data_IF_424032731067
#
_entry.id   IF_424032731067
#
_cell.length_a   1.000
_cell.length_b   1.000
_cell.length_c   1.000
_cell.angle_alpha   90.00
_cell.angle_beta   90.00
_cell.angle_gamma   90.00
#
_symmetry.space_group_name_H-M   'P 1'
#
loop_
_entity.id
_entity.type
_entity.pdbx_description
1 polymer ?
#
# COMPACT_ATOMS: atom_id res chain seq x y z
N UNK A 1 9.13 22.89 20.84
CA UNK A 1 9.42 22.25 22.28
C UNK A 1 9.22 20.58 22.29
N UNK A 2 9.85 20.01 22.76
CA UNK A 2 9.85 18.42 22.80
C UNK A 2 9.80 18.10 24.34
N UNK A 3 8.34 17.38 24.37
CA UNK A 3 7.67 17.07 25.58
C UNK A 3 8.30 15.19 25.97
N UNK A 4 8.27 14.97 26.61
CA UNK A 4 9.24 13.16 27.03
C UNK A 4 8.01 12.97 28.51
N UNK A 5 7.60 12.01 28.20
CA UNK A 5 6.74 10.99 29.36
C UNK A 5 7.90 9.99 30.16
N UNK A 6 7.82 10.38 31.16
CA UNK A 6 8.15 9.44 32.12
C UNK A 6 7.71 8.68 33.12
N UNK A 7 7.92 7.53 33.56
CA UNK A 7 7.03 7.05 35.08
C UNK A 7 8.37 6.97 35.98
N UNK A 8 7.47 7.36 37.55
CA UNK A 8 8.54 7.32 38.56
C UNK A 8 8.24 6.60 39.45
N UNK A 9 8.71 5.70 40.68
CA UNK A 9 7.79 5.00 41.58
C UNK A 9 7.91 6.82 42.76
N UNK A 10 6.82 6.68 43.43
CA UNK A 10 6.72 7.51 44.24
C UNK A 10 6.73 6.54 45.91
N UNK A 11 6.79 7.27 46.47
CA UNK A 11 7.32 7.32 48.23
C UNK A 11 6.06 6.44 48.91
N UNK A 12 4.53 5.93 48.58
CA UNK A 12 3.66 5.22 48.30
C UNK A 12 3.76 4.38 47.33
N UNK A 13 4.47 3.72 47.34
CA UNK A 13 4.80 2.70 45.94
C UNK A 13 3.81 2.44 44.98
N UNK A 14 3.59 3.34 44.19
CA UNK A 14 3.01 4.00 42.79
C UNK A 14 3.36 4.42 42.14
N UNK A 15 3.26 4.15 40.76
CA UNK A 15 4.10 4.75 39.94
C UNK A 15 3.19 6.23 39.34
N UNK A 16 4.17 7.09 39.19
CA UNK A 16 3.24 8.40 39.09
C UNK A 16 4.28 8.66 37.39
N UNK A 17 2.94 8.63 36.92
CA UNK A 17 3.25 9.00 35.38
C UNK A 17 3.12 10.57 34.87
N UNK A 18 4.44 11.50 34.32
CA UNK A 18 4.68 12.93 33.94
C UNK A 18 5.14 13.27 32.99
N UNK A 19 4.83 14.15 32.66
CA UNK A 19 5.66 15.05 31.18
C UNK A 19 6.50 15.86 31.49
N UNK A 20 7.55 15.74 31.38
CA UNK A 20 8.94 16.37 31.19
C UNK A 20 9.35 17.11 29.79
N UNK A 21 9.49 18.44 30.43
CA UNK A 21 10.70 18.86 28.93
C UNK A 21 12.27 19.33 29.47
N UNK A 22 13.01 18.69 28.47
CA UNK A 22 14.37 19.71 28.94
C UNK A 22 14.93 21.25 28.44
N UNK A 23 15.12 22.06 29.56
CA UNK A 23 15.17 23.22 29.24
C UNK A 23 16.74 23.49 30.14
N UNK A 24 18.03 24.12 29.31
CA UNK A 24 19.16 24.10 29.87
C UNK A 24 20.01 22.87 30.28
N UNK A 25 19.63 21.77 29.36
CA UNK A 25 20.55 20.51 29.99
C UNK A 25 20.08 20.02 31.47
N UNK A 26 18.25 21.19 32.06
CA UNK A 26 17.82 20.33 33.44
C UNK A 26 16.35 20.25 32.94
N UNK A 27 15.88 18.41 33.74
CA UNK A 27 14.82 18.37 33.23
C UNK A 27 13.83 18.82 34.18
N UNK A 28 12.72 19.46 33.57
CA UNK A 28 11.81 20.27 34.49
C UNK A 28 10.37 19.70 34.00
N UNK A 29 9.83 19.30 35.23
CA UNK A 29 8.50 18.64 35.39
C UNK A 29 7.30 19.32 34.91
N UNK A 30 6.69 19.40 33.74
CA UNK A 30 5.67 20.17 32.82
C UNK A 30 4.26 19.98 33.25
N UNK A 31 4.38 18.48 33.34
CA UNK A 31 2.61 17.87 34.07
C UNK A 31 2.94 16.79 34.73
N UNK A 32 2.12 16.74 35.96
CA UNK A 32 1.71 15.67 36.38
C UNK A 32 0.06 15.09 36.03
N UNK A 33 0.08 14.02 35.29
CA UNK A 33 -1.06 12.77 34.79
C UNK A 33 -1.67 12.37 35.71
N UNK A 34 -1.00 11.45 36.91
CA UNK A 34 -1.21 11.08 37.87
C UNK A 34 -0.21 9.99 38.46
N UNK A 35 -0.68 9.25 39.33
CA UNK A 35 -0.45 8.09 39.80
C UNK A 35 -1.28 6.60 39.70
N UNK A 36 -0.59 5.57 39.86
CA UNK A 36 -1.63 4.11 39.66
C UNK A 36 -0.90 3.44 40.04
N UNK A 37 -1.49 1.93 40.96
CA UNK A 37 -0.45 1.19 41.70
C UNK A 37 -0.91 -0.31 40.85
N UNK A 38 -1.74 -0.32 39.55
CA UNK A 38 -1.35 -1.40 38.92
C UNK A 38 -0.68 -0.91 37.11
N UNK A 39 -0.93 -1.76 36.49
CA UNK A 39 -0.21 -2.09 34.89
C UNK A 39 -1.24 -1.30 34.34
N UNK A 40 -2.31 -1.24 34.17
CA UNK A 40 -3.10 -1.11 33.62
C UNK A 40 -3.63 0.03 33.40
N UNK A 41 -3.74 1.01 35.02
CA UNK A 41 -3.91 2.65 34.84
C UNK A 41 -2.58 3.46 34.49
N UNK A 42 -1.62 2.48 34.66
CA UNK A 42 -0.19 3.51 34.11
C UNK A 42 -0.49 3.25 32.47
N UNK A 43 -1.52 2.03 31.98
CA UNK A 43 -1.27 2.44 30.22
C UNK A 43 -2.17 3.32 30.19
N UNK A 44 -2.97 3.84 30.87
CA UNK A 44 -4.61 4.92 30.44
C UNK A 44 -3.74 6.04 30.97
N UNK A 45 -3.04 6.26 31.98
CA UNK A 45 -2.08 7.67 32.41
C UNK A 45 -0.98 7.54 31.13
N UNK A 46 -0.29 6.86 30.89
CA UNK A 46 0.38 6.92 29.77
C UNK A 46 -0.02 6.96 28.34
N UNK A 47 -1.45 6.72 27.99
CA UNK A 47 -2.45 7.42 27.04
C UNK A 47 -2.81 8.64 27.04
N UNK A 48 -3.04 9.17 27.91
CA UNK A 48 -3.51 10.63 28.55
C UNK A 48 -2.30 11.66 28.60
N UNK A 49 -1.09 10.83 28.90
CA UNK A 49 0.16 11.99 28.87
C UNK A 49 -0.28 11.68 27.16
N UNK A 50 0.31 11.23 26.46
CA UNK A 50 0.62 11.12 24.83
C UNK A 50 -0.65 12.18 24.08
N UNK A 51 -1.78 11.82 24.32
CA UNK A 51 -3.39 12.86 24.01
C UNK A 51 -2.97 14.20 24.39
N UNK A 52 -2.14 14.25 25.84
CA UNK A 52 -1.73 15.94 26.58
C UNK A 52 -0.71 16.70 25.42
N UNK A 53 0.27 15.75 25.43
CA UNK A 53 1.60 16.44 24.49
C UNK A 53 1.18 16.47 22.91
N UNK A 54 0.54 15.58 22.46
CA UNK A 54 -0.56 15.79 21.33
C UNK A 54 -1.14 17.11 20.93
N UNK A 55 -1.92 17.77 21.94
CA UNK A 55 -2.88 18.88 21.90
C UNK A 55 -1.78 19.88 22.66
N UNK A 56 -0.78 19.71 23.13
CA UNK A 56 0.20 21.11 23.32
C UNK A 56 1.47 21.31 22.32
N UNK A 57 1.50 20.07 21.32
CA UNK A 57 2.49 20.20 20.45
C UNK A 57 1.84 20.86 19.34
N UNK A 58 0.45 20.62 19.07
CA UNK A 58 -0.05 20.76 17.78
C UNK A 58 0.13 20.01 16.56
N UNK A 59 1.15 18.79 16.84
CA UNK A 59 1.96 18.33 16.05
C UNK A 59 0.80 17.22 15.16
N UNK A 60 1.14 17.18 13.80
CA UNK A 60 0.24 16.51 13.00
C UNK A 60 1.03 15.40 12.92
N UNK A 61 0.78 13.66 13.20
CA UNK A 61 0.77 12.62 13.15
C UNK A 61 1.67 12.42 11.38
N UNK A 62 3.00 12.08 11.76
CA UNK A 62 3.56 11.79 10.24
C UNK A 62 2.60 10.75 9.41
N UNK A 63 2.18 9.53 10.52
CA UNK A 63 1.93 8.44 9.32
C UNK A 63 0.01 8.84 10.08
N UNK A 64 -0.81 8.31 9.47
CA UNK A 64 -2.06 8.00 10.05
C UNK A 64 -2.20 6.86 11.23
N UNK A 65 -3.21 7.08 12.22
CA UNK A 65 -3.25 6.64 13.46
C UNK A 65 -4.16 5.44 13.32
N UNK A 66 -4.92 5.38 12.30
CA UNK A 66 -5.42 4.08 11.65
C UNK A 66 -5.30 3.42 10.23
N UNK A 67 -5.06 2.69 10.21
CA UNK A 67 -4.74 1.95 9.13
C UNK A 67 -5.47 0.68 8.68
N UNK A 68 -6.41 1.08 7.90
CA UNK A 68 -7.65 0.33 7.12
C UNK A 68 -6.57 -1.09 6.41
N UNK A 69 -6.30 -2.07 7.16
CA UNK A 69 -5.89 -3.32 6.72
C UNK A 69 -6.81 -3.67 5.67
N UNK A 70 -7.44 -3.99 4.47
CA UNK A 70 -7.98 -4.84 3.48
C UNK A 70 -7.49 -6.17 3.43
N UNK A 71 -8.07 -7.18 4.10
CA UNK A 71 -7.71 -8.68 3.79
C UNK A 71 -7.39 -9.33 2.61
N UNK A 72 -6.36 -9.59 2.16
CA UNK A 72 -6.25 -10.18 0.45
C UNK A 72 -7.45 -11.24 0.45
N UNK A 73 -7.51 -12.06 1.37
CA UNK A 73 -8.95 -12.63 1.30
C UNK A 73 -10.42 -11.83 0.63
N UNK A 74 -10.01 -10.99 0.63
CA UNK A 74 -11.44 -10.12 0.09
C UNK A 74 -11.37 -9.91 -1.36
N UNK A 75 -10.15 -10.58 -2.42
CA UNK A 75 -9.99 -9.82 -3.38
C UNK A 75 -9.86 -11.40 -4.04
N UNK A 76 -10.70 -11.56 -5.33
CA UNK A 76 -10.90 -12.63 -6.29
C UNK A 76 -9.06 -12.31 -7.78
N UNK A 77 -8.59 -13.08 -7.68
CA UNK A 77 -7.32 -12.79 -8.63
C UNK A 77 -8.40 -12.99 -10.12
N UNK A 78 -7.96 -12.24 -10.82
CA UNK A 78 -8.79 -12.25 -12.41
C UNK A 78 -7.48 -13.04 -13.46
N UNK A 79 -6.37 -12.98 -12.81
CA UNK A 79 -5.66 -13.43 -13.82
C UNK A 79 -4.45 -12.29 -13.94
N UNK A 80 -3.39 -12.37 -15.36
CA UNK A 80 -2.59 -11.58 -15.73
C UNK A 80 -2.85 -11.59 -17.42
N UNK A 81 -2.24 -10.23 -18.16
CA UNK A 81 -2.75 -10.35 -19.19
C UNK A 81 -0.62 -9.72 -19.73
N UNK A 82 -0.30 -10.54 -20.67
CA UNK A 82 0.81 -9.81 -21.41
C UNK A 82 1.11 -8.80 -22.03
N UNK A 83 -0.04 -7.42 -21.68
CA UNK A 83 -0.15 -6.38 -22.53
C UNK A 83 1.35 -5.72 -22.60
N UNK A 84 2.11 -6.09 -21.60
CA UNK A 84 3.51 -5.03 -22.24
C UNK A 84 4.41 -5.48 -23.72
N UNK A 85 4.18 -7.25 -23.35
CA UNK A 85 5.13 -8.06 -24.89
C UNK A 85 3.86 -7.28 -25.94
N UNK A 86 2.73 -7.26 -25.43
CA UNK A 86 1.75 -7.15 -27.06
C UNK A 86 2.09 -6.16 -27.13
N UNK A 87 2.16 -4.84 -26.54
CA UNK A 87 2.60 -3.16 -26.91
C UNK A 87 3.97 -3.17 -27.53
N UNK A 88 4.87 -3.91 -27.16
CA UNK A 88 6.19 -4.06 -27.22
C UNK A 88 6.41 -4.46 -28.53
N UNK A 89 5.39 -5.81 -29.29
CA UNK A 89 5.71 -6.08 -30.20
C UNK A 89 5.32 -5.09 -31.51
N UNK A 90 4.10 -5.07 -30.95
CA UNK A 90 2.99 -3.96 -31.71
C UNK A 90 3.85 -3.00 -32.26
N UNK A 91 4.56 -2.05 -31.21
CA UNK A 91 5.96 -1.08 -31.84
C UNK A 91 6.35 -1.24 -32.49
N UNK A 92 7.15 -2.85 -32.33
CA UNK A 92 8.42 -3.17 -33.39
C UNK A 92 7.66 -3.17 -34.75
N UNK A 93 6.54 -3.60 -34.85
CA UNK A 93 5.60 -3.93 -35.99
C UNK A 93 5.52 -2.47 -36.49
N UNK A 94 5.28 -1.48 -35.88
CA UNK A 94 5.08 0.05 -36.41
C UNK A 94 6.24 0.50 -36.78
N UNK A 95 7.24 0.34 -36.51
CA UNK A 95 8.73 0.48 -36.87
C UNK A 95 9.14 0.10 -38.03
N UNK A 96 8.42 -1.40 -38.43
CA UNK A 96 8.77 -2.07 -39.43
C UNK A 96 8.06 -1.37 -40.46
N UNK A 97 6.53 -0.66 -40.53
CA UNK A 97 5.28 -0.31 -41.11
C UNK A 97 4.82 -1.80 -41.26
N UNK A 98 5.01 -2.44 -40.48
CA UNK A 98 3.84 -3.57 -40.99
C UNK A 98 2.53 -3.25 -40.24
N UNK A 99 2.53 -2.48 -39.41
CA UNK A 99 0.87 -1.88 -38.97
C UNK A 99 0.19 -0.80 -40.27
N UNK A 100 0.85 -0.71 -41.51
CA UNK A 100 -0.11 -0.30 -42.77
C UNK A 100 -0.91 -0.82 -43.19
N UNK A 101 -1.10 -2.08 -43.36
CA UNK A 101 -1.93 -3.23 -43.73
C UNK A 101 -3.31 -3.01 -43.25
N UNK A 102 -3.67 -2.03 -42.14
CA UNK A 102 -5.05 -1.78 -41.22
C UNK A 102 -5.60 -3.15 -40.87
N UNK A 103 -5.43 -4.40 -41.08
CA UNK A 103 -6.71 -5.33 -40.00
C UNK A 103 -5.72 -5.33 -38.68
N UNK A 104 -6.23 -5.15 -37.38
CA UNK A 104 -5.86 -5.28 -36.01
C UNK A 104 -6.05 -6.75 -35.79
N UNK A 105 -6.90 -7.73 -36.51
CA UNK A 105 -6.71 -8.93 -36.55
C UNK A 105 -5.36 -9.42 -37.45
N UNK A 106 -5.18 -9.06 -38.29
CA UNK A 106 -3.29 -9.57 -38.95
C UNK A 106 -2.61 -9.00 -37.98
N UNK A 107 -2.53 -8.05 -37.47
CA UNK A 107 -1.65 -7.97 -36.29
C UNK A 107 -1.46 -9.09 -35.15
N UNK A 108 -2.88 -9.04 -34.65
CA UNK A 108 -2.92 -9.82 -33.60
C UNK A 108 -2.65 -11.05 -34.26
N UNK A 109 -2.92 -12.01 -35.21
CA UNK A 109 -2.20 -13.30 -35.71
C UNK A 109 -1.09 -13.25 -35.66
N UNK A 110 -0.42 -12.20 -35.83
CA UNK A 110 1.51 -12.26 -36.42
C UNK A 110 1.93 -12.09 -34.61
N UNK A 111 1.67 -11.31 -34.13
CA UNK A 111 1.87 -11.36 -33.05
C UNK A 111 1.64 -12.10 -32.25
N UNK A 112 0.78 -12.96 -31.89
CA UNK A 112 0.66 -14.30 -31.48
C UNK A 112 1.18 -15.86 -31.94
N UNK A 113 1.49 -15.17 -33.23
CA UNK A 113 2.47 -16.46 -34.20
C UNK A 113 3.89 -16.34 -33.70
N UNK A 114 4.68 -15.27 -33.51
CA UNK A 114 6.01 -14.32 -32.90
C UNK A 114 6.24 -15.31 -31.66
N UNK A 115 5.05 -15.35 -30.89
CA UNK A 115 5.23 -15.70 -29.62
C UNK A 115 5.03 -17.02 -29.65
N UNK A 116 3.88 -17.77 -30.18
CA UNK A 116 3.59 -19.19 -30.00
C UNK A 116 2.56 -19.36 -31.96
N UNK A 117 3.78 -20.19 -32.28
CA UNK A 117 3.63 -20.64 -33.58
C UNK A 117 2.52 -21.84 -33.91
N UNK A 118 1.50 -21.52 -33.94
CA UNK A 118 0.58 -22.52 -33.85
C UNK A 118 -0.55 -22.31 -35.17
N UNK A 119 -1.36 -23.16 -35.11
CA UNK A 119 -2.93 -22.97 -36.27
C UNK A 119 -3.29 -21.72 -36.07
N UNK A 120 -4.36 -21.54 -36.76
CA UNK A 120 -4.94 -20.14 -36.96
C UNK A 120 -6.37 -20.42 -35.70
N UNK A 121 -6.86 -21.52 -35.94
CA UNK A 121 -7.82 -21.15 -34.77
C UNK A 121 -7.32 -21.38 -33.68
N UNK A 122 -6.27 -22.26 -32.82
CA UNK A 122 -5.50 -22.25 -31.53
C UNK A 122 -4.97 -20.75 -31.16
N UNK A 123 -4.72 -19.93 -32.40
CA UNK A 123 -4.04 -18.64 -32.46
C UNK A 123 -5.21 -18.00 -31.47
N UNK A 124 -6.53 -17.66 -31.85
CA UNK A 124 -7.55 -16.89 -31.97
C UNK A 124 -8.29 -17.15 -30.08
N UNK A 125 -7.77 -17.99 -29.49
CA UNK A 125 -8.01 -19.11 -28.06
C UNK A 125 -7.18 -18.28 -27.67
N UNK A 126 -5.69 -18.35 -27.85
CA UNK A 126 -4.47 -17.93 -27.30
C UNK A 126 -4.41 -15.99 -27.56
N UNK A 127 -5.05 -15.62 -28.34
CA UNK A 127 -5.33 -14.14 -28.03
C UNK A 127 -6.07 -13.94 -27.38
N UNK A 128 -7.48 -14.53 -26.66
CA UNK A 128 -8.12 -14.28 -25.86
C UNK A 128 -7.44 -14.63 -24.40
N UNK A 129 -6.73 -15.64 -24.07
CA UNK A 129 -5.86 -16.25 -23.06
C UNK A 129 -4.79 -15.25 -22.49
N UNK A 130 -4.59 -14.52 -23.19
CA UNK A 130 -2.54 -13.67 -23.35
C UNK A 130 -3.19 -12.16 -23.51
N UNK A 131 -4.24 -11.63 -24.07
CA UNK A 131 -4.33 -10.33 -24.30
C UNK A 131 -5.70 -9.99 -23.88
N UNK A 132 -6.33 -10.39 -23.50
CA UNK A 132 -8.05 -10.84 -23.60
C UNK A 132 -8.61 -10.11 -24.17
N UNK A 133 -7.83 -10.28 -26.06
CA UNK A 133 -8.60 -10.02 -27.25
C UNK A 133 -9.93 -11.14 -27.84
N UNK A 134 -10.72 -10.34 -27.87
CA UNK A 134 -11.74 -11.33 -28.41
C UNK A 134 -12.16 -11.25 -30.01
N UNK A 135 -12.03 -12.26 -30.93
CA UNK A 135 -12.18 -11.98 -32.05
C UNK A 135 -13.42 -13.09 -32.83
N UNK A 136 -14.30 -12.12 -33.42
CA UNK A 136 -15.61 -12.65 -33.39
C UNK A 136 -14.93 -14.09 -34.93
N UNK A 137 -15.88 -15.18 -34.67
CA UNK A 137 -15.91 -16.87 -35.72
C UNK A 137 -16.50 -16.29 -36.70
N UNK A 138 -17.01 -15.70 -37.89
CA UNK A 138 -17.72 -16.44 -38.47
C UNK A 138 -17.67 -17.89 -39.24
N UNK A 139 -18.41 -18.75 -38.88
CA UNK A 139 -19.33 -20.13 -39.00
C UNK A 139 -19.56 -19.61 -40.15
N UNK A 140 -19.03 -20.46 -41.30
CA UNK A 140 -19.59 -20.59 -42.61
C UNK A 140 -19.98 -22.23 -42.29
#
# INVERSE_FOLDING_TARGET
MKYHIRKVKTSSNSIAVQVIKYVNRQRVVVKHIGSARNKDEVIILWNNAKEWIAEQTKQIPLFPLEEHFISIEQFEYLGFQYTFLYETLYKLQSRLGYTCFGSKLLNDLVTIRIIEPVSKLRSVELIETYFNIKHQRQTR
#
